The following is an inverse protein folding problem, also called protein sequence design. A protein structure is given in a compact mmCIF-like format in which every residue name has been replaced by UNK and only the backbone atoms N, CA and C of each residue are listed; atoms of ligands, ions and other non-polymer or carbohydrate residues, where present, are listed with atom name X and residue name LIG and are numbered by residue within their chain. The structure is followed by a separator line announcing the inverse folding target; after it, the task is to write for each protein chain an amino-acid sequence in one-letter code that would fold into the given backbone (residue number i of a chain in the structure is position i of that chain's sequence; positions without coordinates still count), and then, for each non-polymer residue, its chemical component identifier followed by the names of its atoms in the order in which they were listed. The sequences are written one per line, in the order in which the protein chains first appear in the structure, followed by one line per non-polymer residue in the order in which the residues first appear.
data_IF_404111233865
#
_entry.id   IF_404111233865
#
_cell.length_a   1.000
_cell.length_b   1.000
_cell.length_c   1.000
_cell.angle_alpha   90.00
_cell.angle_beta   90.00
_cell.angle_gamma   90.00
#
_symmetry.space_group_name_H-M   'P 1'
#
loop_
_entity.id
_entity.type
_entity.pdbx_description
1 polymer ?
#
# COMPACT_ATOMS: atom_id res chain seq x y z
N UNK A 1 10.55 11.18 3.60
CA UNK A 1 9.57 9.21 3.48
C UNK A 1 10.27 8.24 3.80
N UNK A 2 9.92 7.15 4.19
CA UNK A 2 10.85 6.19 4.53
C UNK A 2 10.32 4.92 3.65
N UNK A 3 11.12 3.96 3.13
CA UNK A 3 11.22 3.36 1.88
C UNK A 3 10.53 2.31 1.94
N UNK A 4 9.24 1.47 3.12
CA UNK A 4 8.79 0.39 3.68
C UNK A 4 7.10 1.35 3.31
N UNK A 5 6.45 0.70 3.16
CA UNK A 5 4.94 1.00 3.16
C UNK A 5 4.37 1.55 4.25
N UNK A 6 4.21 0.70 5.07
CA UNK A 6 3.63 1.23 6.31
C UNK A 6 3.71 2.44 6.84
N UNK A 7 5.07 2.72 7.24
CA UNK A 7 5.97 4.25 7.86
C UNK A 7 5.25 5.00 6.60
N UNK A 8 6.20 4.49 5.12
CA UNK A 8 5.50 6.24 4.15
C UNK A 8 4.16 6.37 4.01
N UNK A 9 3.12 5.53 3.96
CA UNK A 9 1.75 5.75 4.07
C UNK A 9 1.17 6.59 5.66
N UNK A 10 2.12 6.20 6.93
CA UNK A 10 1.69 6.78 7.90
C UNK A 10 1.84 8.33 7.84
N UNK A 11 2.91 8.52 7.11
CA UNK A 11 3.49 10.03 6.63
C UNK A 11 2.64 10.66 6.03
N UNK A 12 2.11 9.92 4.78
CA UNK A 12 1.09 10.62 3.96
C UNK A 12 -0.02 10.98 4.79
N UNK A 13 -0.59 10.09 5.37
CA UNK A 13 -1.59 10.34 6.12
C UNK A 13 -1.99 11.17 7.03
N UNK A 14 -0.98 11.37 7.76
CA UNK A 14 -0.75 12.29 9.16
C UNK A 14 0.04 13.30 8.61
N UNK A 15 1.26 14.01 7.62
CA UNK A 15 1.83 14.72 7.35
C UNK A 15 2.96 14.78 8.52
N UNK A 16 2.76 13.72 9.48
CA UNK A 16 4.22 13.67 10.43
C UNK A 16 5.27 12.62 9.90
N UNK A 17 6.78 13.09 10.11
CA UNK A 17 7.78 12.08 10.29
C UNK A 17 7.41 10.64 10.96
N UNK A 18 7.30 9.66 10.47
CA UNK A 18 7.44 8.59 11.02
C UNK A 18 8.22 8.25 12.83
N UNK A 19 9.69 8.68 12.44
CA UNK A 19 10.68 8.57 13.22
C UNK A 19 10.37 9.19 14.42
N UNK A 20 9.78 10.10 14.16
CA UNK A 20 9.36 11.40 15.29
C UNK A 20 8.27 10.81 16.47
N UNK A 21 7.32 9.84 15.88
CA UNK A 21 5.85 9.43 16.94
C UNK A 21 6.61 7.69 17.07
N UNK A 22 7.64 7.25 16.38
CA UNK A 22 7.99 5.64 16.68
C UNK A 22 7.01 4.81 15.11
N UNK A 23 6.95 5.85 14.43
CA UNK A 23 6.34 4.69 13.21
C UNK A 23 7.30 4.20 12.10
N UNK A 24 8.63 4.18 12.51
CA UNK A 24 9.55 4.18 11.42
C UNK A 24 9.82 2.52 11.02
N UNK A 25 9.14 2.13 11.94
CA UNK A 25 9.33 0.58 11.61
C UNK A 25 7.83 -0.27 11.19
N UNK A 26 8.31 -1.52 10.55
CA UNK A 26 6.97 -2.26 10.30
C UNK A 26 6.26 -2.78 11.85
N UNK A 27 4.95 -2.45 11.69
CA UNK A 27 4.28 -2.79 12.53
C UNK A 27 4.43 -4.77 13.10
N UNK A 28 4.48 -5.38 13.79
CA UNK A 28 4.51 -7.04 14.53
C UNK A 28 2.96 -7.15 14.49
N UNK A 29 2.70 -8.57 14.20
CA UNK A 29 1.60 -9.37 14.39
C UNK A 29 0.21 -9.18 13.84
N UNK A 30 0.08 -8.70 12.66
CA UNK A 30 -0.91 -8.85 11.76
C UNK A 30 -0.72 -9.51 11.18
N UNK A 31 -1.11 -10.90 11.06
CA UNK A 31 -0.50 -12.19 10.12
C UNK A 31 -2.04 -12.79 9.74
N UNK A 32 -3.23 -12.13 9.78
CA UNK A 32 -4.18 -13.07 9.48
C UNK A 32 -4.50 -12.97 7.94
N UNK A 33 -4.36 -11.65 7.67
CA UNK A 33 -4.43 -11.43 6.09
C UNK A 33 -3.66 -11.60 4.66
N UNK A 34 -2.61 -12.67 5.15
CA UNK A 34 -2.34 -13.17 4.03
C UNK A 34 -2.14 -14.59 4.00
N UNK A 35 -2.22 -15.11 3.15
CA UNK A 35 -2.06 -16.91 2.82
C UNK A 35 -0.50 -16.75 2.28
N UNK A 36 -0.05 -17.44 3.51
CA UNK A 36 1.21 -17.58 3.66
C UNK A 36 0.98 -19.35 3.46
N UNK A 37 2.47 -19.78 2.46
CA UNK A 37 2.80 -21.20 2.29
C UNK A 37 2.56 -21.83 4.07
N UNK A 38 2.10 -23.20 3.89
CA UNK A 38 1.78 -23.71 5.13
C UNK A 38 3.24 -23.74 6.25
N UNK A 39 4.56 -24.19 5.13
CA UNK A 39 5.63 -24.17 6.51
C UNK A 39 6.16 -22.59 6.85
N UNK A 40 5.34 -21.38 6.15
CA UNK A 40 5.43 -20.26 6.86
C UNK A 40 4.71 -20.13 7.44
N UNK A 41 3.71 -20.32 7.36
CA UNK A 41 2.26 -20.14 8.27
C UNK A 41 2.52 -20.85 9.86
N UNK A 42 3.29 -22.45 9.80
CA UNK A 42 2.96 -22.99 10.93
C UNK A 42 4.22 -22.13 12.22
N UNK A 43 5.16 -21.20 11.47
CA UNK A 43 6.00 -19.81 12.14
C UNK A 43 5.58 -19.00 12.90
N UNK A 44 4.68 -18.50 11.94
CA UNK A 44 4.00 -17.71 12.04
C UNK A 44 2.57 -17.69 13.12
N UNK A 45 2.28 -18.67 13.03
CA UNK A 45 0.91 -19.18 13.92
C UNK A 45 1.63 -19.33 15.50
N UNK A 46 2.90 -19.53 15.63
CA UNK A 46 3.67 -20.06 16.50
C UNK A 46 4.16 -18.44 17.26
N UNK A 47 3.73 -17.34 16.40
CA UNK A 47 4.19 -15.88 17.07
C UNK A 47 5.34 -15.89 17.08
N UNK A 48 6.44 -14.53 16.83
CA UNK A 48 7.60 -14.32 17.16
C UNK A 48 7.85 -14.33 18.49
N UNK A 49 8.80 -15.31 18.67
CA UNK A 49 9.23 -15.05 20.25
C UNK A 49 10.74 -14.30 20.36
N UNK A 50 11.14 -13.77 21.49
CA UNK A 50 12.17 -12.97 21.78
C UNK A 50 13.37 -14.10 22.24
N UNK A 51 14.32 -13.71 22.53
CA UNK A 51 15.53 -14.22 23.17
C UNK A 51 15.40 -14.95 24.36
N UNK A 52 14.13 -14.77 25.23
CA UNK A 52 13.59 -15.51 26.39
C UNK A 52 12.68 -16.30 25.98
N UNK A 53 12.41 -16.81 24.64
CA UNK A 53 10.68 -17.63 24.28
C UNK A 53 9.91 -17.06 24.51
N UNK A 54 9.28 -16.00 24.98
CA UNK A 54 8.23 -15.08 24.86
C UNK A 54 7.53 -14.20 23.45
N UNK A 55 6.85 -14.22 23.43
CA UNK A 55 5.77 -13.83 22.26
C UNK A 55 6.56 -12.19 22.28
N UNK A 56 6.91 -11.87 21.15
CA UNK A 56 7.14 -10.30 21.02
C UNK A 56 5.79 -9.99 20.34
N UNK A 57 5.27 -8.41 21.69
CA UNK A 57 3.95 -8.50 21.41
C UNK A 57 3.74 -7.33 19.70
N UNK A 58 2.42 -7.59 19.20
CA UNK A 58 2.19 -6.43 17.98
C UNK A 58 2.60 -5.38 18.28
N UNK A 59 2.60 -4.43 17.36
CA UNK A 59 3.39 -3.32 17.76
C UNK A 59 2.84 -2.45 16.21
N UNK A 60 1.85 -1.49 16.95
CA UNK A 60 1.11 -0.14 16.50
C UNK A 60 1.69 0.99 16.64
N UNK A 61 1.98 1.88 16.17
CA UNK A 61 1.81 3.17 17.01
C UNK A 61 0.31 3.61 17.00
N UNK A 62 0.76 4.06 18.63
CA UNK A 62 -0.43 5.03 18.72
C UNK A 62 -0.37 6.45 18.76
N UNK A 63 -1.03 7.42 17.99
CA UNK A 63 -0.87 8.65 17.54
C UNK A 63 -0.95 9.40 18.96
N UNK A 64 -0.30 10.19 19.47
CA UNK A 64 -1.04 11.52 20.22
C UNK A 64 -2.06 11.94 19.42
N UNK A 65 -3.35 12.13 20.47
CA UNK A 65 -4.87 12.79 20.18
C UNK A 65 -4.98 14.25 18.95
N UNK A 66 -3.90 14.84 19.04
CA UNK A 66 -3.18 15.59 18.12
C UNK A 66 -3.00 15.33 16.86
N UNK A 67 -2.86 14.39 16.35
CA UNK A 67 -2.34 13.97 15.10
C UNK A 67 -3.21 13.26 14.83
N UNK A 68 -3.86 13.38 13.30
CA UNK A 68 -5.46 13.21 12.61
C UNK A 68 -5.12 12.98 11.25
N UNK A 69 -5.26 11.33 11.04
CA UNK A 69 -5.60 11.82 9.77
C UNK A 69 -5.95 12.31 8.84
N UNK A 70 -5.45 13.20 7.92
CA UNK A 70 -6.15 14.34 7.01
C UNK A 70 -7.50 13.31 6.46
N UNK A 71 -8.10 12.52 5.99
CA UNK A 71 -9.13 12.05 6.19
C UNK A 71 -10.40 12.90 6.59
N UNK A 72 -10.15 12.66 7.99
CA UNK A 72 -10.91 13.11 8.84
C UNK A 72 -11.44 14.90 8.70
N UNK A 73 -10.35 15.65 8.35
CA UNK A 73 -11.03 17.20 8.24
C UNK A 73 -11.67 17.01 6.54
N UNK A 74 -11.02 16.36 5.43
CA UNK A 74 -12.04 16.32 4.31
C UNK A 74 -13.32 15.52 4.68
N UNK A 75 -13.69 14.59 5.27
CA UNK A 75 -15.01 14.16 6.20
C UNK A 75 -15.54 15.89 6.90
N UNK A 76 -15.12 16.04 7.88
CA UNK A 76 -15.98 17.67 8.27
C UNK A 76 -15.93 18.11 7.33
N UNK A 77 -15.49 18.67 5.96
CA UNK A 77 -15.73 19.51 5.06
C UNK A 77 -16.76 18.79 4.03
N UNK A 78 -17.17 17.75 4.40
CA UNK A 78 -18.38 16.99 3.54
C UNK A 78 -17.61 16.16 2.47
N UNK A 79 -16.74 15.88 2.25
CA UNK A 79 -16.28 14.91 1.28
C UNK A 79 -16.78 13.42 2.02
N UNK A 80 -16.76 12.71 0.59
CA UNK A 80 -16.97 11.23 1.10
C UNK A 80 -15.56 10.84 0.75
N UNK A 81 -14.79 10.06 1.71
CA UNK A 81 -13.61 9.65 1.76
C UNK A 81 -13.34 7.76 1.61
N UNK A 82 -13.02 7.68 0.76
CA UNK A 82 -12.81 5.87 0.58
C UNK A 82 -11.15 5.55 0.36
N UNK A 83 -10.88 4.44 0.81
CA UNK A 83 -9.79 3.86 0.89
C UNK A 83 -9.37 2.35 0.18
N UNK A 84 -9.55 2.17 -0.94
CA UNK A 84 -9.83 0.85 -1.37
C UNK A 84 -8.53 0.12 -1.10
N UNK A 85 -9.04 -1.18 -0.30
CA UNK A 85 -8.20 -2.27 0.28
C UNK A 85 -7.25 -2.67 1.23
N UNK A 86 -6.16 -0.85 0.90
CA UNK A 86 -4.97 -0.81 2.30
C UNK A 86 -4.91 -0.48 2.82
N UNK A 87 -5.19 -0.09 4.04
CA UNK A 87 -5.27 0.19 5.20
C UNK A 87 -4.52 0.36 6.17
N UNK A 88 -2.75 0.78 5.32
CA UNK A 88 -1.41 -0.19 6.29
C UNK A 88 -0.99 1.14 6.27
N UNK A 89 -1.28 1.54 7.39
CA UNK A 89 -0.79 3.15 7.97
C UNK A 89 0.26 3.30 9.23
N UNK A 90 0.49 2.07 9.81
CA UNK A 90 1.29 1.79 10.72
C UNK A 90 0.41 1.71 12.31
N UNK A 91 -0.62 2.47 12.41
CA UNK A 91 -1.58 2.52 12.99
C UNK A 91 -3.06 2.13 13.05
N UNK A 92 -3.74 1.82 13.72
CA UNK A 92 -5.39 1.71 13.48
C UNK A 92 -6.04 2.73 13.24
N UNK A 93 -6.11 2.96 11.93
CA UNK A 93 -6.93 4.43 11.35
C UNK A 93 -8.48 4.38 12.10
N UNK A 94 -8.62 5.41 12.73
CA UNK A 94 -9.61 5.67 13.53
C UNK A 94 -11.16 5.42 12.34
N UNK A 95 -12.04 4.65 13.15
CA UNK A 95 -13.83 4.66 12.04
C UNK A 95 -14.01 6.30 11.42
N UNK A 96 -13.69 7.15 11.62
CA UNK A 96 -13.76 8.44 11.53
C UNK A 96 -13.44 8.82 10.12
N UNK A 97 -12.48 8.68 9.79
CA UNK A 97 -11.41 8.32 8.76
C UNK A 97 -11.58 8.14 7.27
N UNK A 98 -12.84 7.30 7.42
CA UNK A 98 -12.87 6.42 6.34
C UNK A 98 -14.61 6.19 6.36
N UNK A 99 -15.34 7.02 5.21
CA UNK A 99 -16.84 6.47 4.94
C UNK A 99 -16.97 5.27 4.73
N UNK A 100 -15.86 4.72 3.53
CA UNK A 100 -15.66 3.15 3.10
C UNK A 100 -14.47 2.65 2.89
N UNK A 101 -14.07 1.72 3.25
CA UNK A 101 -12.84 1.06 3.56
C UNK A 101 -13.09 -0.57 3.49
N UNK A 102 -11.61 -1.42 2.83
CA UNK A 102 -11.49 -2.57 3.20
C UNK A 102 -12.73 -3.66 1.80
N UNK A 103 -13.50 -2.75 1.89
CA UNK A 103 -14.39 -3.75 0.72
C UNK A 103 -14.84 -3.51 -0.65
N UNK A 104 -13.16 -3.10 -1.43
CA UNK A 104 -13.45 -2.74 -2.66
C UNK A 104 -14.06 -1.10 -3.08
N UNK A 105 -14.75 -0.47 -2.03
CA UNK A 105 -15.14 1.08 -2.28
C UNK A 105 -14.59 1.79 -3.33
N UNK A 106 -15.21 2.25 -3.75
CA UNK A 106 -15.16 2.82 -5.06
C UNK A 106 -15.69 4.52 -5.04
N UNK A 107 -14.86 5.73 -5.22
CA UNK A 107 -15.50 7.08 -5.70
C UNK A 107 -16.81 7.29 -6.22
N UNK A 108 -17.12 6.24 -7.09
CA UNK A 108 -18.62 6.03 -7.67
C UNK A 108 -19.70 5.68 -6.26
N UNK A 109 -19.27 5.07 -5.04
CA UNK A 109 -20.39 5.35 -3.89
C UNK A 109 -20.60 6.61 -3.24
N UNK A 110 -19.91 7.76 -3.80
CA UNK A 110 -20.06 9.24 -3.13
C UNK A 110 -21.48 9.84 -3.24
N UNK A 111 -22.49 9.70 -2.48
CA UNK A 111 -23.80 10.58 -2.81
C UNK A 111 -23.39 11.96 -3.95
N UNK A 112 -24.60 11.82 -4.13
CA UNK A 112 -24.71 12.90 -5.41
C UNK A 112 -24.80 14.06 -5.10
N UNK A 113 -23.62 15.19 -5.36
CA UNK A 113 -23.07 16.49 -5.09
C UNK A 113 -22.17 16.43 -4.37
N UNK A 114 -21.60 15.50 -3.30
CA UNK A 114 -20.88 15.10 -2.38
C UNK A 114 -19.36 15.49 -3.34
N UNK A 115 -18.33 15.87 -2.65
CA UNK A 115 -16.97 15.42 -3.26
C UNK A 115 -16.06 14.36 -2.71
N UNK A 116 -15.26 13.95 -3.24
CA UNK A 116 -14.92 12.30 -2.76
C UNK A 116 -13.67 12.62 -2.64
N UNK A 117 -13.04 11.83 -1.95
CA UNK A 117 -11.51 11.88 -1.66
C UNK A 117 -11.17 10.03 -1.72
N UNK A 118 -10.48 9.68 -2.31
CA UNK A 118 -10.58 8.19 -3.29
C UNK A 118 -8.91 7.75 -3.34
N UNK A 119 -8.17 6.79 -2.01
CA UNK A 119 -7.34 6.41 -2.43
C UNK A 119 -7.35 4.87 -2.97
N UNK A 120 -6.77 4.89 -4.35
CA UNK A 120 -6.69 3.36 -5.07
C UNK A 120 -5.53 2.54 -4.69
N UNK A 121 -5.63 1.43 -4.08
CA UNK A 121 -4.08 0.51 -3.86
C UNK A 121 -3.96 -0.03 -5.42
N UNK A 122 -2.81 -0.51 -5.43
CA UNK A 122 -2.52 -1.25 -6.91
C UNK A 122 -1.49 -2.20 -5.69
N UNK A 123 -1.56 -3.66 -6.01
CA UNK A 123 -0.21 -4.48 -5.47
C UNK A 123 0.36 -4.54 -6.66
N UNK A 124 0.41 -4.57 -7.95
CA UNK A 124 1.04 -5.93 -9.03
C UNK A 124 2.29 -4.99 -9.21
N UNK A 125 2.96 -3.96 -8.68
CA UNK A 125 3.93 -3.13 -8.04
C UNK A 125 4.96 -3.94 -6.70
N UNK A 126 3.66 -4.61 -5.66
CA UNK A 126 4.33 -4.99 -4.78
C UNK A 126 5.51 -5.90 -4.90
N UNK A 127 6.39 -5.47 -4.19
CA UNK A 127 7.84 -6.72 -4.17
C UNK A 127 7.66 -8.40 -4.75
N UNK A 128 6.46 -8.88 -3.38
CA UNK A 128 6.18 -10.33 -3.72
C UNK A 128 5.65 -10.82 -5.20
N UNK A 129 5.17 -9.41 -6.05
CA UNK A 129 4.42 -9.91 -6.98
C UNK A 129 6.11 -10.25 -8.15
N UNK A 130 7.34 -9.73 -7.71
CA UNK A 130 8.35 -10.53 -8.41
C UNK A 130 8.00 -12.62 -8.39
N UNK A 131 7.31 -12.50 -7.63
CA UNK A 131 6.91 -13.62 -7.54
C UNK A 131 6.00 -15.05 -7.73
N UNK A 132 4.74 -13.89 -7.61
CA UNK A 132 3.21 -13.96 -7.28
C UNK A 132 3.07 -14.42 -9.49
N UNK A 133 3.88 -13.39 -9.47
CA UNK A 133 3.53 -12.86 -11.00
C UNK A 133 4.85 -13.61 -11.98
N UNK A 134 5.49 -14.97 -11.64
CA UNK A 134 6.79 -15.54 -12.11
C UNK A 134 6.45 -15.74 -13.30
N UNK A 135 5.09 -17.08 -13.62
CA UNK A 135 4.62 -17.17 -14.97
C UNK A 135 4.18 -16.52 -15.87
N UNK A 136 3.86 -15.39 -15.38
CA UNK A 136 3.16 -14.02 -16.28
C UNK A 136 4.59 -13.90 -17.54
N UNK A 137 4.24 -13.15 -18.49
CA UNK A 137 4.91 -12.85 -19.53
C UNK A 137 5.35 -11.73 -19.23
N UNK A 138 6.78 -11.88 -19.35
CA UNK A 138 7.79 -10.14 -19.46
C UNK A 138 7.63 -9.26 -20.71
N UNK A 139 7.12 -8.15 -20.30
CA UNK A 139 7.38 -7.28 -21.24
C UNK A 139 8.53 -6.48 -21.51
N UNK A 140 9.83 -7.23 -20.63
CA UNK A 140 10.95 -6.24 -20.73
C UNK A 140 11.61 -7.58 -20.98
N UNK A 141 12.69 -7.13 -21.69
CA UNK A 141 14.45 -8.13 -21.85
C UNK A 141 14.86 -8.24 -20.76
N UNK A 142 15.28 -9.04 -20.12
CA UNK A 142 16.35 -8.94 -19.16
C UNK A 142 17.92 -8.32 -19.38
N UNK A 143 18.15 -8.32 -20.84
CA UNK A 143 19.17 -8.21 -20.89
C UNK A 143 19.52 -6.82 -21.22
N UNK A 144 18.34 -5.68 -21.75
CA UNK A 144 18.38 -4.50 -21.66
C UNK A 144 18.34 -3.58 -20.28
N UNK A 145 17.86 -4.23 -19.47
CA UNK A 145 18.31 -3.96 -18.36
C UNK A 145 18.95 -2.96 -17.37
N UNK A 146 19.41 -1.80 -16.70
CA UNK A 146 20.51 -1.35 -15.66
C UNK A 146 20.53 -2.14 -15.05
N UNK A 147 21.34 -2.69 -14.50
CA UNK A 147 21.78 -3.10 -13.31
C UNK A 147 22.55 -2.30 -12.32
N UNK A 148 21.76 -1.99 -10.82
CA UNK A 148 23.09 -1.34 -10.11
C UNK A 148 23.84 -1.46 -10.06
N UNK A 149 25.04 -0.98 -9.48
CA UNK A 149 26.37 -1.37 -9.23
C UNK A 149 26.51 -1.89 -8.05
N UNK A 150 25.67 -2.16 -7.20
CA UNK A 150 25.53 -2.96 -5.57
C UNK A 150 25.10 -4.13 -5.45
N UNK A 151 24.48 -4.76 -7.22
CA UNK A 151 23.91 -6.08 -7.53
C UNK A 151 25.21 -6.24 -8.39
N UNK A 152 25.27 -8.25 -8.00
CA UNK A 152 25.55 -8.98 -8.90
C UNK A 152 25.50 -8.89 -10.71
N UNK A 153 25.66 -8.46 -11.61
CA UNK A 153 24.96 -8.54 -13.10
C UNK A 153 25.05 -10.09 -13.86
N UNK A 154 24.34 -10.63 -13.03
CA UNK A 154 23.82 -12.19 -13.66
C UNK A 154 22.42 -12.54 -13.91
N UNK A 155 22.10 -13.74 -14.55
CA UNK A 155 21.02 -13.56 -15.33
C UNK A 155 19.77 -13.26 -14.13
N UNK A 156 19.89 -14.38 -12.99
CA UNK A 156 18.60 -14.25 -12.20
C UNK A 156 18.48 -12.60 -11.51
N UNK A 157 19.45 -11.96 -12.03
CA UNK A 157 19.30 -10.58 -10.83
C UNK A 157 18.84 -9.90 -11.93
N UNK A 158 19.46 -10.08 -13.09
CA UNK A 158 18.49 -9.06 -14.63
C UNK A 158 16.83 -9.69 -15.14
N UNK A 159 16.93 -10.88 -14.77
CA UNK A 159 15.49 -11.72 -14.60
C UNK A 159 14.40 -10.56 -13.62
N UNK A 160 15.02 -10.77 -12.32
CA UNK A 160 14.45 -9.90 -11.36
C UNK A 160 13.88 -8.84 -11.38
N UNK A 161 15.16 -7.92 -12.44
CA UNK A 161 14.65 -6.64 -12.69
C UNK A 161 14.04 -6.12 -13.75
N UNK A 162 14.28 -6.90 -14.78
CA UNK A 162 12.71 -6.75 -15.67
C UNK A 162 11.50 -7.31 -15.38
N UNK A 163 11.73 -8.52 -14.77
CA UNK A 163 10.02 -8.75 -14.05
C UNK A 163 9.52 -7.47 -13.37
N UNK A 164 10.17 -6.53 -12.44
CA UNK A 164 9.95 -5.12 -12.09
C UNK A 164 9.55 -4.66 -12.67
N UNK A 165 9.86 -4.17 -13.63
CA UNK A 165 9.99 -3.27 -14.75
C UNK A 165 8.55 -3.48 -15.43
N UNK A 166 8.62 -4.81 -16.05
CA UNK A 166 7.35 -5.26 -16.86
C UNK A 166 5.68 -5.37 -15.89
N UNK A 167 5.96 -5.76 -14.07
CA UNK A 167 5.32 -5.42 -13.33
C UNK A 167 4.67 -4.09 -13.41
N UNK A 168 5.82 -2.71 -13.54
CA UNK A 168 5.30 -1.77 -13.70
C UNK A 168 4.59 -0.95 -14.85
N UNK A 169 5.32 -1.31 -15.96
CA UNK A 169 4.30 -1.12 -17.44
C UNK A 169 2.75 -1.96 -17.00
N UNK A 170 2.50 -3.05 -16.50
CA UNK A 170 1.47 -3.71 -16.03
C UNK A 170 0.31 -2.63 -14.95
N UNK A 171 1.44 -2.18 -13.96
CA UNK A 171 0.40 -1.21 -12.97
C UNK A 171 -0.09 0.21 -13.72
N UNK A 172 0.70 0.46 -14.81
CA UNK A 172 0.59 1.46 -15.56
C UNK A 172 -0.82 1.67 -16.49
N UNK A 173 -0.84 0.38 -17.24
CA UNK A 173 -2.50 -0.25 -17.74
C UNK A 173 -3.19 -0.29 -16.91
N UNK A 174 -2.76 -0.64 -15.44
CA UNK A 174 -4.10 -0.78 -14.50
C UNK A 174 -4.89 0.68 -14.03
N UNK A 175 -3.69 1.93 -14.06
CA UNK A 175 -3.99 2.92 -13.54
C UNK A 175 -4.49 3.87 -14.76
N UNK A 176 -4.51 3.58 -16.04
CA UNK A 176 -4.95 4.20 -17.30
C UNK A 176 -6.66 3.70 -17.34
N UNK A 177 -6.96 2.79 -17.23
CA UNK A 177 -8.06 2.10 -17.00
C UNK A 177 -9.12 2.82 -15.49
N UNK A 178 -8.20 3.28 -15.03
CA UNK A 178 -8.96 4.45 -13.64
C UNK A 178 -9.20 5.86 -14.13
N UNK A 179 -8.33 5.81 -14.97
CA UNK A 179 -8.01 7.72 -15.72
C UNK A 179 -9.38 7.81 -16.74
N UNK A 180 -9.17 6.75 -17.53
CA UNK A 180 -10.32 6.63 -18.51
C UNK A 180 -11.96 6.45 -18.26
N UNK A 181 -11.84 5.78 -16.90
CA UNK A 181 -13.27 5.67 -16.35
C UNK A 181 -13.84 7.10 -15.25
N UNK A 182 -12.36 8.03 -14.67
CA UNK A 182 -13.14 8.75 -14.23
C UNK A 182 -13.56 10.34 -15.24
N UNK A 183 -12.45 9.80 -16.83
CA UNK A 183 -13.09 10.64 -17.51
C UNK A 183 -14.19 11.14 -17.75
N UNK A 184 -14.80 9.10 -18.20
CA UNK A 184 -16.09 9.02 -18.89
C UNK A 184 -17.18 9.40 -18.21
N UNK A 185 -16.83 9.33 -16.48
CA UNK A 185 -17.99 9.70 -15.74
C UNK A 185 -17.64 11.27 -15.41
N UNK A 186 -17.16 12.00 -16.02
CA UNK A 186 -17.21 13.58 -16.44
C UNK A 186 -16.74 14.27 -14.84
N UNK A 187 -15.88 13.58 -14.07
CA UNK A 187 -15.43 14.22 -12.76
C UNK A 187 -14.09 13.97 -13.00
N UNK A 188 -13.17 14.23 -14.48
CA UNK A 188 -11.55 14.48 -14.40
C UNK A 188 -10.61 15.57 -13.98
N UNK A 189 -11.94 16.42 -15.19
CA UNK A 189 -11.55 18.05 -14.97
C UNK A 189 -12.13 19.14 -13.63
N UNK A 190 -12.64 17.84 -12.60
CA UNK A 190 -12.41 18.85 -11.47
C UNK A 190 -11.72 17.56 -10.32
N UNK A 191 -10.91 17.01 -10.63
CA UNK A 191 -10.20 16.08 -9.73
C UNK A 191 -8.74 16.24 -10.12
N UNK A 192 -8.02 16.36 -8.57
CA UNK A 192 -6.46 16.73 -8.52
C UNK A 192 -5.90 15.25 -8.27
N UNK A 193 -5.06 15.03 -8.81
CA UNK A 193 -4.38 13.37 -8.70
C UNK A 193 -3.25 13.51 -8.38
N UNK A 194 -2.59 12.68 -7.30
CA UNK A 194 -1.26 12.46 -6.77
C UNK A 194 -0.93 11.01 -6.45
#
# INVERSE_FOLDING_TARGET
TVGVCAPSRFSIITGMYPARLGAHNMRTGDHNNFKWPEDIKIRIDKGVLDKSGKNVPDYEVVPPAYVKPFPEYLRAQGYYCVNDNKCDYQFNAPFTAWDDVYGGGSYKNAPEGRPFFYVKNYYTTHESRIWLRKDKPMTVDPSSVPVPDYYADIPIVREGIARKYSNIEALDKEVGILLDALEADGVMENSVIF
#
